data_IF_556555092063
#
_entry.id   IF_556555092063
#
_cell.length_a   1.000
_cell.length_b   1.000
_cell.length_c   1.000
_cell.angle_alpha   90.00
_cell.angle_beta   90.00
_cell.angle_gamma   90.00
#
_symmetry.space_group_name_H-M   'P 1'
#
loop_
_entity.id
_entity.type
_entity.pdbx_description
1 polymer ?
#
# COMPACT_ATOMS: atom_id res chain seq x y z
N UNK A 1 -22.28 24.80 -10.32
CA UNK A 1 -21.22 23.73 -9.56
C UNK A 1 -19.45 24.14 -10.44
N UNK A 2 -18.65 24.83 -9.45
CA UNK A 2 -17.81 25.30 -9.41
C UNK A 2 -16.44 24.32 -9.85
N UNK A 3 -16.06 23.91 -11.15
CA UNK A 3 -14.72 23.23 -12.06
C UNK A 3 -13.34 23.38 -11.23
N UNK A 4 -13.64 24.56 -11.01
CA UNK A 4 -11.97 25.00 -10.95
C UNK A 4 -12.08 23.94 -9.03
N UNK A 5 -12.51 24.00 -8.36
CA UNK A 5 -12.27 23.25 -6.86
C UNK A 5 -11.76 21.92 -6.95
N UNK A 6 -12.45 20.94 -7.99
CA UNK A 6 -11.85 19.25 -8.07
C UNK A 6 -10.59 19.54 -8.68
N UNK A 7 -9.80 20.72 -9.83
CA UNK A 7 -8.67 19.99 -9.73
C UNK A 7 -7.28 20.13 -8.69
N UNK A 8 -7.75 20.99 -7.61
CA UNK A 8 -7.00 20.48 -6.06
C UNK A 8 -7.74 20.02 -5.38
N UNK A 9 -7.71 18.45 -5.91
CA UNK A 9 -8.84 17.71 -5.11
C UNK A 9 -7.51 16.97 -4.41
N UNK A 10 -6.52 16.91 -4.00
CA UNK A 10 -4.89 16.68 -4.01
C UNK A 10 -5.66 15.16 -2.62
N UNK A 11 -6.63 15.69 -1.88
CA UNK A 11 -7.25 14.62 -0.74
C UNK A 11 -8.03 13.08 -1.22
N UNK A 12 -8.06 12.99 -2.33
CA UNK A 12 -8.30 11.93 -3.34
C UNK A 12 -7.66 10.76 -4.45
N UNK A 13 -6.44 10.76 -4.15
CA UNK A 13 -5.73 10.24 -4.99
C UNK A 13 -5.00 8.95 -4.08
N UNK A 14 -5.15 7.29 -4.20
CA UNK A 14 -4.97 6.75 -3.49
C UNK A 14 -3.67 6.42 -3.60
N UNK A 15 -3.26 6.71 -5.08
CA UNK A 15 -1.99 5.75 -5.61
C UNK A 15 -0.72 7.21 -5.05
N UNK A 16 -1.08 8.28 -4.61
CA UNK A 16 0.11 8.83 -3.86
C UNK A 16 0.82 8.18 -2.56
N UNK A 17 -0.38 7.39 -1.95
CA UNK A 17 0.30 6.45 -0.48
C UNK A 17 1.06 5.48 -1.55
N UNK A 18 1.16 5.18 -2.78
CA UNK A 18 1.88 3.93 -3.64
C UNK A 18 3.32 4.15 -3.81
N UNK A 19 3.90 2.88 -4.48
CA UNK A 19 5.33 2.79 -4.91
C UNK A 19 5.04 3.21 -6.48
N UNK A 20 6.10 3.93 -6.46
CA UNK A 20 6.99 4.98 -7.50
C UNK A 20 6.26 3.53 -8.85
N UNK A 21 7.14 2.60 -8.67
CA UNK A 21 6.81 1.17 -9.60
C UNK A 21 5.40 1.15 -9.69
N UNK A 22 4.50 1.09 -8.94
CA UNK A 22 2.87 1.09 -9.78
C UNK A 22 2.03 2.13 -10.31
N UNK A 23 2.76 3.41 -9.99
CA UNK A 23 2.58 4.81 -10.91
C UNK A 23 2.74 4.49 -12.34
N UNK A 24 3.99 3.97 -12.28
CA UNK A 24 5.00 3.50 -13.83
C UNK A 24 4.14 3.08 -14.65
N UNK A 25 3.62 1.84 -13.83
CA UNK A 25 3.06 0.59 -14.59
C UNK A 25 1.57 0.84 -14.57
N UNK A 26 1.02 2.10 -14.31
CA UNK A 26 -0.76 2.56 -14.64
C UNK A 26 -0.32 3.80 -15.81
N UNK A 27 0.74 4.50 -16.04
CA UNK A 27 0.92 5.20 -16.66
C UNK A 27 1.18 4.17 -17.90
N UNK A 28 2.41 3.05 -18.02
CA UNK A 28 2.79 2.86 -19.28
C UNK A 28 0.83 1.64 -19.55
N UNK A 29 0.53 1.13 -18.94
CA UNK A 29 -0.95 0.95 -18.93
C UNK A 29 -1.97 1.44 -20.12
N UNK A 30 -1.72 2.96 -19.39
CA UNK A 30 -2.37 3.91 -20.32
C UNK A 30 -2.04 4.85 -21.24
N UNK A 31 -0.47 4.60 -21.72
CA UNK A 31 -0.14 4.76 -23.16
C UNK A 31 0.94 6.48 -22.42
N UNK A 32 0.80 6.53 -21.23
CA UNK A 32 1.58 7.81 -20.71
C UNK A 32 0.05 9.41 -21.47
N UNK A 33 -1.16 8.63 -21.66
CA UNK A 33 -1.99 9.85 -21.92
C UNK A 33 -2.32 10.70 -20.88
N UNK A 34 -1.92 11.84 -20.37
CA UNK A 34 -1.91 12.21 -19.63
C UNK A 34 -2.35 13.65 -20.04
N UNK A 35 -3.63 14.21 -20.14
CA UNK A 35 -4.32 15.45 -20.40
C UNK A 35 -4.02 16.72 -19.80
N UNK A 36 -3.00 17.88 -20.71
CA UNK A 36 -2.33 18.61 -19.83
C UNK A 36 -3.33 19.55 -18.59
N UNK A 37 -4.24 19.61 -18.55
CA UNK A 37 -5.14 20.25 -17.81
C UNK A 37 -4.68 19.27 -16.12
N UNK A 38 -4.27 17.76 -16.29
CA UNK A 38 -3.94 17.12 -15.17
C UNK A 38 -2.65 17.13 -14.31
N UNK A 39 -1.28 17.80 -15.03
CA UNK A 39 -0.42 18.17 -15.26
C UNK A 39 0.14 18.00 -13.39
N UNK A 40 -0.74 18.98 -13.59
CA UNK A 40 -0.30 19.19 -11.55
C UNK A 40 -0.49 18.27 -10.42
N UNK A 41 -1.26 17.38 -10.92
CA UNK A 41 -1.54 16.65 -10.28
C UNK A 41 -0.57 14.88 -10.25
N UNK A 42 -0.28 14.94 -11.53
CA UNK A 42 0.76 14.13 -12.03
C UNK A 42 2.55 14.53 -11.09
N UNK A 43 2.55 15.68 -11.31
CA UNK A 43 3.81 16.18 -10.43
C UNK A 43 3.45 15.91 -9.41
N UNK A 44 2.78 16.02 -8.27
CA UNK A 44 2.00 15.81 -7.02
C UNK A 44 2.09 14.15 -6.74
N UNK A 45 1.33 13.44 -7.91
CA UNK A 45 1.89 11.84 -7.00
C UNK A 45 3.24 11.65 -7.77
N UNK A 46 3.89 11.85 -8.75
CA UNK A 46 5.31 11.60 -8.92
C UNK A 46 6.51 11.74 -7.41
N UNK A 47 5.63 13.19 -7.05
CA UNK A 47 6.89 14.15 -5.75
C UNK A 47 6.61 12.89 -4.83
N UNK A 48 5.01 12.34 -4.47
CA UNK A 48 4.77 11.63 -3.24
C UNK A 48 5.62 10.46 -3.04
N UNK A 49 5.11 9.67 -4.47
CA UNK A 49 5.70 8.34 -4.55
C UNK A 49 7.28 7.95 -4.39
N UNK A 50 8.04 9.27 -4.88
CA UNK A 50 9.34 9.23 -5.28
C UNK A 50 9.87 9.11 -3.60
N UNK A 51 9.36 10.39 -2.82
CA UNK A 51 9.68 10.70 -1.45
C UNK A 51 8.93 8.53 -0.57
N UNK A 52 7.82 8.28 -0.95
CA UNK A 52 7.81 7.32 0.10
C UNK A 52 8.50 6.06 -0.52
N UNK A 53 9.05 5.97 -1.44
CA UNK A 53 9.48 5.07 -2.10
C UNK A 53 11.43 4.67 -1.90
N UNK A 54 12.07 5.74 -1.26
CA UNK A 54 12.78 5.72 -0.99
C UNK A 54 13.36 4.66 0.58
N UNK A 55 12.44 5.07 1.82
CA UNK A 55 12.29 4.20 2.61
C UNK A 55 12.09 2.88 2.18
N UNK A 56 11.24 2.52 1.92
CA UNK A 56 10.77 1.14 1.31
C UNK A 56 11.69 0.69 0.68
N UNK A 57 12.91 0.83 -0.07
CA UNK A 57 13.56 0.10 -0.80
C UNK A 57 14.38 0.17 0.06
N UNK A 58 14.80 0.80 0.69
CA UNK A 58 15.91 0.74 1.79
C UNK A 58 15.42 -0.02 2.84
N UNK A 59 14.15 -0.40 3.45
CA UNK A 59 13.58 -1.14 4.13
C UNK A 59 13.61 -2.90 3.82
N UNK A 60 13.77 -3.10 2.22
CA UNK A 60 13.57 -3.89 1.89
C UNK A 60 14.96 -4.31 1.23
N UNK A 61 16.05 -3.50 1.09
CA UNK A 61 17.02 -3.92 1.06
C UNK A 61 17.85 -4.70 2.20
N UNK A 62 17.58 -4.11 3.50
CA UNK A 62 18.39 -4.35 4.94
C UNK A 62 17.62 -5.38 5.36
N UNK A 63 16.49 -5.71 4.97
CA UNK A 63 15.14 -6.89 5.51
C UNK A 63 15.19 -8.01 4.82
N UNK A 64 15.41 -7.79 3.19
CA UNK A 64 15.01 -8.87 2.92
C UNK A 64 15.59 -9.80 3.09
N UNK A 65 16.71 -10.02 2.82
CA UNK A 65 17.22 -11.46 3.30
C UNK A 65 16.99 -12.53 4.79
N UNK A 66 16.84 -11.22 5.50
CA UNK A 66 16.21 -11.77 6.83
C UNK A 66 14.87 -12.13 7.23
N UNK A 67 13.74 -11.62 6.14
CA UNK A 67 12.09 -12.20 6.07
C UNK A 67 12.27 -13.32 5.68
N UNK A 68 13.31 -13.21 4.37
CA UNK A 68 13.36 -14.89 3.44
C UNK A 68 14.14 -15.59 4.41
N UNK A 69 14.69 -15.97 5.60
CA UNK A 69 15.16 -16.91 6.36
C UNK A 69 13.89 -17.27 7.45
N UNK A 70 13.35 -16.41 7.64
CA UNK A 70 11.99 -16.55 8.78
C UNK A 70 11.38 -17.30 7.87
N UNK A 71 11.36 -18.73 8.48
CA UNK A 71 10.04 -19.72 8.18
C UNK A 71 8.92 -19.98 9.12
N UNK A 72 8.29 -18.51 8.85
CA UNK A 72 6.79 -18.84 9.70
C UNK A 72 5.91 -19.99 9.66
N UNK A 73 5.45 -20.51 10.77
CA UNK A 73 4.51 -21.25 11.00
C UNK A 73 3.03 -20.71 11.47
N UNK A 74 2.53 -20.02 10.48
CA UNK A 74 1.86 -19.12 11.11
C UNK A 74 0.68 -20.37 11.38
N UNK A 75 -0.33 -19.75 12.37
CA UNK A 75 -1.68 -20.45 12.72
C UNK A 75 -2.92 -20.02 12.41
N UNK A 76 -3.37 -20.41 11.40
CA UNK A 76 -5.09 -19.47 10.41
C UNK A 76 -6.09 -19.66 11.33
N UNK A 77 -6.59 -19.36 12.19
CA UNK A 77 -8.23 -19.67 12.84
C UNK A 77 -8.76 -19.32 11.66
N UNK A 78 -9.74 -20.52 11.37
CA UNK A 78 -10.98 -20.38 10.30
C UNK A 78 -12.42 -21.21 10.50
N UNK A 79 -13.55 -20.58 10.25
CA UNK A 79 -14.68 -20.77 11.03
C UNK A 79 -15.93 -20.43 10.37
N UNK A 80 -17.07 -20.65 10.92
CA UNK A 80 -18.53 -20.04 10.45
C UNK A 80 -18.40 -18.44 11.59
N UNK A 81 -19.28 -18.04 10.81
CA UNK A 81 -19.45 -16.82 11.72
C UNK A 81 -20.57 -17.10 12.63
N UNK A 82 -19.80 -16.01 14.17
CA UNK A 82 -20.39 -16.73 15.45
C UNK A 82 -20.10 -17.80 15.88
N UNK A 83 -19.39 -19.00 15.14
CA UNK A 83 -18.71 -20.10 15.66
C UNK A 83 -16.89 -19.65 16.88
N UNK A 84 -17.31 -18.69 17.50
CA UNK A 84 -16.18 -18.10 19.18
C UNK A 84 -15.16 -17.94 18.63
N UNK A 85 -14.43 -17.91 16.85
CA UNK A 85 -13.08 -18.05 16.25
C UNK A 85 -12.78 -16.72 16.98
N UNK A 86 -13.42 -16.03 17.09
CA UNK A 86 -12.49 -14.72 18.02
C UNK A 86 -12.62 -14.78 19.42
N UNK A 87 -12.58 -15.79 20.32
CA UNK A 87 -12.50 -15.98 21.79
C UNK A 87 -11.40 -16.92 21.21
N UNK A 88 -11.06 -17.76 20.55
CA UNK A 88 -10.53 -18.80 20.11
C UNK A 88 -9.14 -18.31 20.04
N UNK A 89 -9.03 -16.94 19.07
CA UNK A 89 -8.44 -16.40 19.19
C UNK A 89 -7.55 -15.64 19.90
N UNK A 90 -8.21 -14.95 21.22
CA UNK A 90 -7.91 -14.55 22.68
C UNK A 90 -7.31 -15.29 23.35
N UNK A 91 -7.82 -16.77 23.55
CA UNK A 91 -7.35 -17.59 23.65
C UNK A 91 -5.73 -18.29 23.52
N UNK A 92 -5.62 -18.37 22.18
CA UNK A 92 -4.19 -18.66 21.39
C UNK A 92 -3.46 -17.61 21.90
N UNK A 93 -3.95 -16.00 21.95
CA UNK A 93 -2.94 -14.89 22.00
C UNK A 93 -2.25 -15.21 23.44
N UNK A 94 -3.00 -16.04 24.57
CA UNK A 94 -2.21 -15.94 26.29
C UNK A 94 -1.06 -17.07 26.22
N UNK A 95 -0.68 -17.80 25.32
CA UNK A 95 0.37 -19.17 24.98
C UNK A 95 2.04 -18.01 24.76
N UNK A 96 2.91 -18.08 25.68
CA UNK A 96 4.20 -17.81 25.08
C UNK A 96 5.05 -17.80 24.45
N UNK A 97 4.57 -19.50 23.97
CA UNK A 97 5.49 -19.99 23.11
C UNK A 97 4.57 -19.75 21.35
N UNK A 98 3.78 -18.58 21.01
CA UNK A 98 3.33 -18.25 20.14
C UNK A 98 3.93 -17.30 19.46
#
# INVERSE_FOLDING_TARGET
MNKKREFFAFNQQPLAGGTLTNWLTVLAENGFRVHPRYMARFWYIIMLTSITSIPKMIERRKYEKDIEKVEAEPVFIVGHFRGGTTYLHYLMSRDANM
#
